data_IF_988227104188
#
_entry.id   IF_988227104188
#
_cell.length_a   1.000
_cell.length_b   1.000
_cell.length_c   1.000
_cell.angle_alpha   90.00
_cell.angle_beta   90.00
_cell.angle_gamma   90.00
#
_symmetry.space_group_name_H-M   'P 1'
#
loop_
_entity.id
_entity.type
_entity.pdbx_description
1 polymer ?
#
# COMPACT_ATOMS: atom_id res chain seq x y z
N UNK A 1 30.41 -50.53 -19.06
CA UNK A 1 30.57 -48.96 -19.11
C UNK A 1 30.35 -48.64 -17.83
N UNK A 2 31.62 -47.65 -17.58
CA UNK A 2 31.29 -46.54 -16.19
C UNK A 2 30.44 -45.42 -16.19
N UNK A 3 29.48 -45.53 -15.26
CA UNK A 3 28.63 -44.05 -15.17
C UNK A 3 29.43 -42.91 -14.38
N UNK A 4 29.24 -41.72 -15.01
CA UNK A 4 30.02 -40.43 -14.89
C UNK A 4 28.96 -40.05 -13.29
N UNK A 5 29.69 -39.51 -12.40
CA UNK A 5 28.69 -38.59 -11.43
C UNK A 5 27.94 -37.44 -11.97
N UNK A 6 26.73 -37.31 -10.96
CA UNK A 6 26.52 -35.87 -10.88
C UNK A 6 26.90 -35.08 -10.62
N UNK A 7 26.53 -34.37 -11.56
CA UNK A 7 26.81 -32.62 -11.15
C UNK A 7 26.13 -32.16 -10.16
N UNK A 8 27.22 -31.52 -9.08
CA UNK A 8 26.84 -30.51 -8.38
C UNK A 8 26.47 -29.61 -8.59
N UNK A 9 25.72 -28.74 -8.36
CA UNK A 9 25.35 -26.98 -8.29
C UNK A 9 25.93 -26.11 -7.16
N UNK A 10 27.04 -25.64 -8.01
CA UNK A 10 28.08 -24.58 -6.46
C UNK A 10 26.83 -23.39 -6.56
N UNK A 11 26.97 -22.44 -5.20
CA UNK A 11 26.88 -21.00 -5.24
C UNK A 11 27.58 -20.25 -6.13
N UNK A 12 26.98 -19.04 -6.59
CA UNK A 12 27.89 -18.25 -7.61
C UNK A 12 27.45 -16.78 -7.39
N UNK A 13 28.41 -15.77 -7.52
CA UNK A 13 27.95 -14.58 -7.35
C UNK A 13 26.85 -13.75 -8.18
N UNK A 14 26.00 -14.60 -8.80
CA UNK A 14 24.62 -14.39 -9.72
C UNK A 14 23.91 -14.60 -8.49
N UNK A 15 24.30 -15.59 -7.19
CA UNK A 15 23.06 -15.52 -6.54
C UNK A 15 23.09 -14.78 -5.28
N UNK A 16 23.68 -13.57 -5.50
CA UNK A 16 24.08 -12.43 -4.51
C UNK A 16 22.93 -11.34 -5.26
N UNK A 17 23.03 -11.27 -6.37
CA UNK A 17 22.17 -10.26 -6.93
C UNK A 17 20.89 -10.61 -6.78
N UNK A 18 20.40 -11.89 -7.17
CA UNK A 18 19.36 -12.56 -7.17
C UNK A 18 18.44 -12.11 -5.25
N UNK A 19 19.43 -12.47 -4.41
CA UNK A 19 19.08 -11.93 -2.81
C UNK A 19 18.93 -10.79 -2.62
N UNK A 20 20.03 -9.54 -3.56
CA UNK A 20 19.99 -8.04 -3.21
C UNK A 20 18.61 -7.61 -3.98
N UNK A 21 18.24 -7.99 -5.15
CA UNK A 21 16.35 -7.85 -5.72
C UNK A 21 15.88 -8.41 -4.91
N UNK A 22 15.59 -9.42 -4.42
CA UNK A 22 14.63 -10.03 -3.42
C UNK A 22 14.67 -9.02 -2.29
N UNK A 23 15.55 -8.58 -1.47
CA UNK A 23 15.31 -7.90 -0.12
C UNK A 23 15.06 -5.84 -0.88
N UNK A 24 15.02 -6.22 -1.57
CA UNK A 24 14.74 -4.61 -2.79
C UNK A 24 13.37 -4.66 -2.54
N UNK A 25 12.71 -5.83 -2.94
CA UNK A 25 11.08 -6.09 -3.02
C UNK A 25 10.12 -5.74 -1.88
N UNK A 26 11.35 -6.90 -0.63
CA UNK A 26 10.44 -6.74 0.28
C UNK A 26 10.61 -5.09 1.42
N UNK A 27 11.24 -4.70 0.93
CA UNK A 27 11.76 -3.51 1.74
C UNK A 27 10.65 -2.24 0.60
N UNK A 28 10.45 -2.36 -0.62
CA UNK A 28 9.36 -1.95 -1.18
C UNK A 28 8.17 -2.37 -0.86
N UNK A 29 7.43 -3.26 -0.87
CA UNK A 29 6.68 -3.62 -0.09
C UNK A 29 5.74 -2.99 1.16
N UNK A 30 7.11 -2.96 2.29
CA UNK A 30 7.02 -2.47 3.33
C UNK A 30 6.46 -1.15 3.45
N UNK A 31 7.42 -0.49 2.85
CA UNK A 31 7.17 1.33 2.43
C UNK A 31 5.69 1.80 2.05
N UNK A 32 5.28 0.51 0.99
CA UNK A 32 4.01 1.07 0.35
C UNK A 32 2.85 0.72 1.44
N UNK A 33 3.12 -0.33 2.28
CA UNK A 33 2.31 -0.88 3.14
C UNK A 33 2.65 0.42 4.04
N UNK A 34 2.99 1.40 4.96
CA UNK A 34 3.17 2.11 5.50
C UNK A 34 2.77 3.40 5.03
N UNK A 35 2.76 3.50 3.87
CA UNK A 35 2.13 4.77 3.20
C UNK A 35 0.69 4.66 3.31
N UNK A 36 0.13 3.44 2.70
CA UNK A 36 -1.18 3.03 2.38
C UNK A 36 -1.76 2.90 4.04
N UNK A 37 -1.35 2.78 4.96
CA UNK A 37 -1.75 2.97 6.43
C UNK A 37 -1.96 4.81 7.23
N UNK A 38 -0.71 5.43 6.49
CA UNK A 38 -0.85 6.81 7.00
C UNK A 38 -1.58 7.51 6.72
N UNK A 39 -1.90 7.64 5.01
CA UNK A 39 -3.15 8.51 4.49
C UNK A 39 -4.17 8.57 5.06
N UNK A 40 -4.84 10.09 5.92
CA UNK A 40 -5.99 10.48 6.39
C UNK A 40 -6.89 10.24 5.26
N UNK A 41 -8.04 9.39 5.22
CA UNK A 41 -8.86 8.88 4.51
C UNK A 41 -9.82 10.21 4.30
N UNK A 42 -9.29 11.06 3.10
CA UNK A 42 -9.73 12.52 2.56
C UNK A 42 -11.18 12.12 1.87
N UNK A 43 -12.31 12.09 2.56
CA UNK A 43 -13.27 12.07 2.08
C UNK A 43 -13.79 12.77 0.81
N UNK A 44 -13.58 12.31 0.05
CA UNK A 44 -13.27 12.72 -2.10
C UNK A 44 -14.66 13.47 -2.16
N UNK A 45 -15.67 13.74 -1.18
CA UNK A 45 -16.99 14.07 -1.50
C UNK A 45 -17.91 15.20 -1.14
N UNK A 46 -18.80 16.01 -1.78
CA UNK A 46 -19.16 17.10 -1.29
C UNK A 46 -19.95 16.49 0.08
N UNK A 47 -19.67 17.47 0.99
CA UNK A 47 -20.38 17.27 2.29
C UNK A 47 -21.53 17.04 2.61
N UNK A 48 -22.61 16.37 2.90
CA UNK A 48 -24.45 16.73 2.60
C UNK A 48 -24.44 18.11 3.39
N UNK A 49 -25.56 18.54 3.03
CA UNK A 49 -25.96 19.97 3.56
C UNK A 49 -26.18 19.67 4.86
N UNK A 50 -27.10 19.08 5.49
CA UNK A 50 -27.06 18.90 6.56
C UNK A 50 -26.10 18.82 7.46
N UNK A 51 -24.88 18.21 7.53
CA UNK A 51 -23.39 18.22 7.94
C UNK A 51 -23.10 19.57 7.66
N UNK A 52 -23.54 20.30 6.53
CA UNK A 52 -22.16 21.38 6.69
C UNK A 52 -23.60 22.55 7.98
N UNK A 53 -24.53 22.73 8.15
CA UNK A 53 -25.82 23.16 8.75
C UNK A 53 -25.02 22.78 10.14
N UNK A 54 -25.00 21.99 10.72
CA UNK A 54 -24.48 21.29 12.07
C UNK A 54 -23.14 22.56 12.21
N UNK A 55 -22.03 22.06 11.10
CA UNK A 55 -20.87 22.93 11.73
C UNK A 55 -21.00 24.48 11.88
N UNK A 56 -21.89 25.43 10.83
CA UNK A 56 -21.96 26.06 11.15
C UNK A 56 -22.58 27.01 11.80
N UNK A 57 -23.66 25.89 12.55
CA UNK A 57 -24.34 26.38 13.89
C UNK A 57 -25.94 27.11 12.81
N UNK A 58 -26.14 27.13 11.69
CA UNK A 58 -27.45 27.61 10.74
C UNK A 58 -28.46 26.27 10.71
N UNK A 59 -29.73 26.57 11.05
CA UNK A 59 -31.13 26.20 11.63
C UNK A 59 -31.77 26.56 10.13
N UNK A 60 -31.95 26.07 9.03
CA UNK A 60 -32.97 26.75 8.00
C UNK A 60 -33.80 26.65 8.61
N UNK A 61 -34.81 27.69 8.38
CA UNK A 61 -36.26 28.01 8.85
C UNK A 61 -37.53 27.01 8.22
N UNK A 62 -38.02 26.78 8.95
CA UNK A 62 -39.16 26.12 7.97
C UNK A 62 -39.61 26.01 6.63
N UNK A 63 -39.30 25.97 5.52
CA UNK A 63 -40.32 25.99 4.69
C UNK A 63 -41.17 26.14 5.02
N UNK A 64 -42.15 27.10 5.07
CA UNK A 64 -43.86 27.40 5.02
C UNK A 64 -44.77 27.38 4.10
N UNK A 65 -44.99 26.01 3.67
CA UNK A 65 -45.69 25.18 2.51
C UNK A 65 -47.10 26.10 2.51
#
# INVERSE_FOLDING_TARGET
>A
MLRRVPTAIEPKLDDITEYEQHIRKIRQEKLQKSLASDLPSFQTGPKSKQEVYNRIGYNPPHASV
#
